data_IF_100793880135
#
_entry.id   IF_100793880135
#
_cell.length_a   1.000
_cell.length_b   1.000
_cell.length_c   1.000
_cell.angle_alpha   90.00
_cell.angle_beta   90.00
_cell.angle_gamma   90.00
#
_symmetry.space_group_name_H-M   'P 1'
#
loop_
_entity.id
_entity.type
_entity.pdbx_description
1 polymer ?
#
# COMPACT_ATOMS: atom_id res chain seq x y z
N UNK A 1 4.41 -22.42 57.74
CA UNK A 1 3.96 -20.96 57.53
C UNK A 1 5.04 -20.72 56.94
N UNK A 2 6.83 -21.01 56.80
CA UNK A 2 7.93 -20.87 56.55
C UNK A 2 8.28 -20.71 54.80
N UNK A 3 7.06 -22.32 54.46
CA UNK A 3 7.56 -22.69 53.03
C UNK A 3 6.27 -22.19 52.07
N UNK A 4 5.47 -21.26 52.83
CA UNK A 4 4.70 -20.44 51.92
C UNK A 4 4.77 -19.40 51.85
N UNK A 5 5.35 -18.56 52.62
CA UNK A 5 6.25 -16.99 52.51
C UNK A 5 7.42 -17.71 51.37
N UNK A 6 8.09 -18.35 51.45
CA UNK A 6 9.41 -18.88 50.95
C UNK A 6 8.70 -19.27 49.19
N UNK A 7 7.52 -19.61 49.07
CA UNK A 7 6.45 -19.43 47.78
C UNK A 7 6.35 -17.94 47.23
N UNK A 8 5.58 -17.50 48.44
CA UNK A 8 4.86 -15.84 47.93
C UNK A 8 6.37 -15.46 47.33
N UNK A 9 7.42 -15.26 48.17
CA UNK A 9 8.44 -14.33 47.58
C UNK A 9 9.45 -14.63 46.44
N UNK A 10 9.36 -16.09 45.97
CA UNK A 10 9.70 -16.41 44.61
C UNK A 10 8.81 -16.46 43.40
N UNK A 11 7.40 -16.15 43.83
CA UNK A 11 6.63 -15.70 42.83
C UNK A 11 6.47 -14.52 42.56
N UNK A 12 6.98 -13.58 43.68
CA UNK A 12 6.83 -12.46 44.08
C UNK A 12 8.44 -11.82 42.86
N UNK A 13 9.25 -12.12 42.87
CA UNK A 13 10.71 -11.76 42.21
C UNK A 13 10.66 -12.30 41.08
N UNK A 14 9.91 -13.50 40.59
CA UNK A 14 9.78 -13.83 39.55
C UNK A 14 9.01 -13.01 38.69
N UNK A 15 8.17 -12.33 39.37
CA UNK A 15 6.91 -10.72 38.45
C UNK A 15 7.54 -10.09 38.36
N UNK A 16 8.68 -9.83 38.86
CA UNK A 16 9.37 -8.44 39.00
C UNK A 16 9.17 -7.04 40.00
N UNK A 17 7.98 -7.60 40.86
CA UNK A 17 7.12 -6.60 41.95
C UNK A 17 8.09 -6.31 42.98
N UNK A 18 9.19 -7.34 42.94
CA UNK A 18 9.95 -6.90 44.21
C UNK A 18 11.04 -6.39 44.31
N UNK A 19 11.38 -5.18 44.78
CA UNK A 19 12.53 -4.21 44.94
C UNK A 19 13.03 -5.27 46.09
N UNK A 20 14.15 -5.84 46.36
CA UNK A 20 14.85 -6.27 47.66
C UNK A 20 15.45 -5.23 48.25
N UNK A 21 14.67 -4.83 49.36
CA UNK A 21 15.28 -3.88 50.36
C UNK A 21 16.42 -4.13 50.97
N UNK A 22 17.56 -4.45 50.34
CA UNK A 22 19.14 -4.31 50.46
C UNK A 22 18.93 -2.76 50.70
N UNK A 23 18.98 -2.52 51.95
CA UNK A 23 19.63 -0.77 52.22
C UNK A 23 21.03 -0.50 51.51
N UNK A 24 20.75 -0.27 50.27
CA UNK A 24 21.90 0.73 49.51
C UNK A 24 22.21 1.84 50.21
N UNK A 25 23.36 2.46 51.16
CA UNK A 25 23.66 3.63 51.64
C UNK A 25 24.52 4.76 50.18
N UNK A 26 24.27 3.63 49.02
CA UNK A 26 24.67 5.53 47.98
C UNK A 26 23.72 5.84 47.31
N UNK A 27 23.37 6.77 47.58
CA UNK A 27 22.82 8.13 47.16
C UNK A 27 22.97 8.47 46.09
N UNK A 28 23.04 8.33 45.28
CA UNK A 28 23.97 8.55 44.03
C UNK A 28 23.97 7.68 42.50
N UNK A 29 22.90 7.56 42.02
CA UNK A 29 22.20 7.89 40.02
C UNK A 29 20.69 8.37 40.25
N UNK A 30 20.20 9.31 39.94
CA UNK A 30 18.86 9.34 39.17
C UNK A 30 18.34 8.08 38.55
N UNK A 31 17.42 7.46 39.62
CA UNK A 31 16.71 6.63 39.15
C UNK A 31 15.47 6.77 38.00
N UNK A 32 16.00 6.86 37.07
CA UNK A 32 15.61 7.02 35.25
C UNK A 32 14.61 6.12 35.17
N UNK A 33 13.33 6.20 35.50
CA UNK A 33 11.87 4.98 35.83
C UNK A 33 11.90 4.03 34.51
N UNK A 34 13.21 2.61 33.96
CA UNK A 34 13.22 2.23 32.50
C UNK A 34 12.22 1.17 32.66
N UNK A 35 10.81 2.02 32.07
CA UNK A 35 10.09 0.83 31.66
C UNK A 35 10.45 -0.26 30.38
N UNK A 36 9.90 -1.56 31.03
CA UNK A 36 10.36 -2.61 30.72
C UNK A 36 9.05 -3.03 29.60
N UNK A 37 8.75 -2.77 28.45
CA UNK A 37 7.87 -3.04 27.59
C UNK A 37 8.29 -5.29 27.22
N UNK A 38 6.90 -5.61 27.56
CA UNK A 38 6.83 -7.57 26.91
C UNK A 38 6.01 -6.84 25.61
N UNK A 39 6.42 -7.16 24.70
CA UNK A 39 5.97 -6.84 23.45
C UNK A 39 5.42 -8.44 22.65
N UNK A 40 4.59 -8.84 22.76
CA UNK A 40 4.27 -10.16 21.98
C UNK A 40 4.06 -10.21 20.62
N UNK A 41 4.82 -10.48 20.10
CA UNK A 41 5.00 -10.38 18.95
C UNK A 41 4.20 -11.77 18.09
N UNK A 42 2.61 -11.63 18.17
CA UNK A 42 1.47 -12.39 17.43
C UNK A 42 1.87 -12.48 16.31
N UNK A 43 2.41 -13.47 15.34
CA UNK A 43 2.73 -13.22 13.60
C UNK A 43 1.14 -14.53 13.77
N UNK A 44 0.18 -13.73 12.78
CA UNK A 44 -0.67 -15.25 12.79
C UNK A 44 0.15 -15.98 11.97
N UNK A 45 -1.16 -17.07 11.44
CA UNK A 45 -0.09 -18.41 11.40
C UNK A 45 -0.15 -18.77 9.72
N UNK A 46 -0.75 -17.89 8.92
CA UNK A 46 -0.87 -17.30 7.53
C UNK A 46 0.34 -16.34 7.30
N UNK A 47 1.30 -15.78 7.95
CA UNK A 47 2.18 -14.96 7.94
C UNK A 47 3.37 -15.57 8.65
N UNK A 48 2.98 -16.73 9.37
CA UNK A 48 4.45 -17.65 9.93
C UNK A 48 5.07 -18.43 9.27
N UNK A 49 5.13 -19.05 7.79
CA UNK A 49 5.84 -18.78 7.05
C UNK A 49 6.02 -20.96 6.82
N UNK A 50 5.72 -21.39 8.12
CA UNK A 50 5.91 -22.56 8.63
C UNK A 50 4.98 -23.91 7.86
N UNK A 51 3.85 -22.76 7.49
CA UNK A 51 2.55 -23.73 6.61
C UNK A 51 2.35 -23.47 5.63
N UNK A 52 2.62 -23.92 4.29
CA UNK A 52 2.41 -22.94 3.05
C UNK A 52 0.98 -23.75 2.66
N UNK A 53 0.02 -23.03 2.73
CA UNK A 53 -1.52 -23.39 2.10
C UNK A 53 -1.66 -23.29 0.73
N UNK A 54 -0.44 -22.80 0.08
CA UNK A 54 -0.41 -22.84 -1.20
C UNK A 54 0.28 -23.75 -1.74
N UNK A 55 -0.22 -25.26 -2.63
CA UNK A 55 -0.09 -26.20 -3.47
C UNK A 55 0.69 -25.55 -4.52
N UNK A 56 0.94 -24.17 -4.80
CA UNK A 56 1.88 -23.79 -5.96
C UNK A 56 2.98 -22.76 -5.72
N UNK A 57 3.91 -23.01 -5.52
CA UNK A 57 5.35 -22.63 -4.49
C UNK A 57 5.67 -22.09 -6.02
N UNK A 58 5.01 -21.73 -7.62
CA UNK A 58 5.68 -20.77 -8.88
C UNK A 58 4.57 -19.62 -8.60
N UNK A 59 4.59 -19.03 -9.17
CA UNK A 59 3.67 -17.93 -9.58
C UNK A 59 2.93 -18.17 -10.89
N UNK A 60 1.32 -18.10 -10.64
CA UNK A 60 0.91 -18.70 -11.61
C UNK A 60 0.67 -17.87 -13.25
N UNK A 61 1.96 -17.77 -14.11
CA UNK A 61 2.00 -16.96 -15.44
C UNK A 61 0.13 -16.84 -16.16
N UNK A 62 -0.12 -15.76 -16.30
CA UNK A 62 -1.06 -15.66 -16.79
C UNK A 62 -1.63 -16.58 -18.55
N UNK A 63 -0.55 -16.39 -19.03
CA UNK A 63 0.02 -16.70 -20.42
C UNK A 63 0.77 -18.17 -20.08
N UNK A 64 0.18 -19.15 -20.65
CA UNK A 64 1.13 -19.98 -20.55
C UNK A 64 1.96 -20.99 -21.63
N UNK A 65 1.71 -20.65 -23.13
CA UNK A 65 2.26 -20.07 -23.78
C UNK A 65 2.14 -18.86 -24.97
N UNK A 66 3.08 -18.19 -25.01
CA UNK A 66 3.27 -16.72 -25.61
C UNK A 66 3.18 -16.67 -27.20
N UNK A 67 3.34 -17.86 -27.51
CA UNK A 67 3.55 -18.31 -29.03
C UNK A 67 2.16 -18.78 -29.65
N UNK A 68 1.28 -19.25 -28.57
CA UNK A 68 0.33 -19.66 -29.01
C UNK A 68 -0.93 -18.62 -29.84
N UNK A 69 -1.66 -18.70 -31.18
CA UNK A 69 -2.17 -17.78 -32.06
C UNK A 69 -2.95 -17.14 -30.86
N UNK A 70 -3.79 -17.44 -29.82
CA UNK A 70 -4.17 -16.63 -29.19
C UNK A 70 -4.02 -15.74 -28.31
N UNK A 71 -3.05 -15.72 -28.00
CA UNK A 71 -2.21 -15.10 -27.07
C UNK A 71 -1.80 -14.35 -28.16
N UNK A 72 -0.97 -14.37 -29.38
CA UNK A 72 -0.47 -13.24 -30.44
C UNK A 72 -1.68 -12.75 -31.24
N UNK A 73 -2.61 -13.31 -31.08
CA UNK A 73 -3.67 -12.43 -31.10
C UNK A 73 -4.24 -11.04 -30.13
N UNK A 74 -4.19 -11.69 -28.62
CA UNK A 74 -4.78 -10.59 -28.33
C UNK A 74 -3.60 -9.28 -27.86
N UNK A 75 -2.51 -10.04 -27.77
CA UNK A 75 -1.28 -9.09 -28.04
C UNK A 75 -1.61 -8.36 -28.58
N UNK A 76 -2.05 -8.50 -30.03
CA UNK A 76 -1.96 -7.77 -31.42
C UNK A 76 -3.25 -6.82 -30.87
N UNK A 77 -4.09 -7.26 -30.92
CA UNK A 77 -5.57 -6.42 -30.61
C UNK A 77 -6.52 -6.98 -31.88
N UNK A 78 -7.61 -5.59 -31.86
CA UNK A 78 -8.37 -5.71 -32.82
C UNK A 78 -8.00 -4.59 -33.56
N UNK A 79 -7.49 -4.85 -35.20
CA UNK A 79 -7.36 -3.95 -35.98
C UNK A 79 -8.08 -2.44 -36.20
N UNK A 80 -9.59 -2.95 -36.44
CA UNK A 80 -10.65 -2.20 -36.59
C UNK A 80 -11.05 -1.02 -35.78
N UNK A 81 -10.47 -1.80 -33.86
CA UNK A 81 -10.35 -0.43 -32.48
C UNK A 81 -9.63 0.40 -32.93
N UNK A 82 -8.21 -0.29 -32.85
CA UNK A 82 -6.80 0.61 -33.99
C UNK A 82 -7.07 2.15 -34.61
N UNK A 83 -7.99 1.29 -36.05
CA UNK A 83 -8.12 2.68 -36.67
C UNK A 83 -9.40 3.31 -36.50
N UNK A 84 -10.37 3.12 -35.66
CA UNK A 84 -11.24 3.62 -35.09
C UNK A 84 -10.82 4.97 -34.50
N UNK A 85 -9.76 4.32 -33.02
CA UNK A 85 -9.20 5.27 -32.47
C UNK A 85 -8.22 6.48 -32.45
N UNK A 86 -7.23 6.09 -33.95
CA UNK A 86 -6.80 6.90 -34.46
C UNK A 86 -7.63 7.91 -35.01
N UNK A 87 -8.80 7.20 -35.89
CA UNK A 87 -9.52 8.50 -36.40
C UNK A 87 -10.33 9.09 -35.81
N UNK A 88 -10.68 8.96 -34.43
CA UNK A 88 -11.32 9.40 -33.47
C UNK A 88 -10.36 10.91 -32.91
N UNK A 89 -9.02 10.38 -32.57
CA UNK A 89 -8.24 11.45 -32.04
C UNK A 89 -7.79 12.39 -33.09
N UNK A 90 -7.59 11.82 -34.27
CA UNK A 90 -7.39 12.92 -35.50
C UNK A 90 -8.72 13.79 -35.79
N UNK A 91 -9.85 13.09 -35.50
CA UNK A 91 -11.37 14.15 -35.49
C UNK A 91 -11.21 15.54 -34.54
N UNK A 92 -10.49 14.56 -33.30
CA UNK A 92 -10.28 15.73 -31.92
C UNK A 92 -9.17 16.82 -32.21
N UNK A 93 -7.71 16.30 -33.09
CA UNK A 93 -6.98 17.26 -32.93
C UNK A 93 -7.07 18.17 -34.45
N UNK A 94 -8.45 17.95 -35.16
CA UNK A 94 -8.60 18.81 -36.08
C UNK A 94 -9.18 19.93 -35.28
N UNK A 95 -8.35 20.80 -35.28
CA UNK A 95 -9.03 22.58 -35.11
C UNK A 95 -10.17 22.59 -36.01
N UNK A 96 -11.04 23.21 -34.49
CA UNK A 96 -12.28 22.99 -34.97
C UNK A 96 -12.36 24.54 -35.72
N UNK A 97 -12.42 25.10 -37.23
CA UNK A 97 -12.34 25.79 -37.83
C UNK A 97 -13.20 26.45 -38.03
N UNK A 98 -14.53 26.19 -37.66
CA UNK A 98 -15.80 26.41 -37.38
C UNK A 98 -16.25 27.28 -36.46
N UNK A 99 -15.55 26.78 -35.09
CA UNK A 99 -15.45 27.58 -33.71
C UNK A 99 -14.58 29.34 -33.97
N UNK A 100 -15.29 30.00 -35.19
CA UNK A 100 -14.84 31.58 -35.27
C UNK A 100 -14.49 32.10 -33.66
N UNK A 101 -15.69 31.95 -33.13
CA UNK A 101 -15.26 32.71 -31.90
C UNK A 101 -13.71 32.26 -31.12
N UNK A 102 -13.13 33.67 -31.22
CA UNK A 102 -11.64 33.68 -30.73
C UNK A 102 -10.66 34.07 -31.67
N UNK A 103 -10.87 34.22 -33.07
CA UNK A 103 -9.89 34.05 -34.41
C UNK A 103 -9.98 34.94 -34.19
N UNK A 104 -9.12 35.87 -35.15
CA UNK A 104 -8.65 36.87 -36.28
C UNK A 104 -9.70 37.40 -36.74
N UNK A 105 -10.47 36.33 -37.80
CA UNK A 105 -11.60 36.43 -38.94
C UNK A 105 -13.27 36.57 -37.92
N UNK A 106 -12.84 35.59 -36.75
CA UNK A 106 -14.38 35.96 -35.93
C UNK A 106 -14.29 36.78 -35.26
N UNK A 107 -13.34 37.88 -34.90
CA UNK A 107 -13.36 39.53 -34.49
C UNK A 107 -13.72 40.27 -35.56
N UNK A 108 -13.25 40.05 -36.71
CA UNK A 108 -13.79 40.98 -37.79
C UNK A 108 -15.74 40.48 -38.54
N UNK A 109 -15.62 39.57 -37.86
CA UNK A 109 -16.76 39.36 -38.40
C UNK A 109 -17.93 39.16 -37.18
N UNK A 110 -17.43 39.80 -36.11
CA UNK A 110 -18.26 40.66 -34.61
C UNK A 110 -19.06 39.07 -34.16
N UNK A 111 -18.29 38.10 -34.27
CA UNK A 111 -18.71 37.00 -33.33
C UNK A 111 -18.66 36.87 -31.87
N UNK A 112 -19.32 36.70 -31.32
CA UNK A 112 -19.32 37.30 -29.71
C UNK A 112 -18.35 36.18 -29.01
N UNK A 113 -17.48 36.26 -28.16
CA UNK A 113 -16.71 35.44 -27.35
C UNK A 113 -17.51 34.50 -26.77
N UNK A 114 -17.72 33.43 -26.70
CA UNK A 114 -17.82 32.55 -25.60
C UNK A 114 -17.83 32.21 -24.38
N UNK A 115 -18.24 33.09 -23.50
CA UNK A 115 -17.58 32.86 -21.85
C UNK A 115 -17.37 31.54 -21.76
N UNK A 116 -16.26 30.69 -21.24
CA UNK A 116 -16.11 29.21 -20.68
C UNK A 116 -16.70 29.43 -19.47
N UNK A 117 -17.52 28.69 -19.48
CA UNK A 117 -18.76 28.32 -17.89
C UNK A 117 -17.73 27.39 -17.33
N UNK A 118 -17.27 27.67 -16.45
CA UNK A 118 -16.24 27.44 -15.46
C UNK A 118 -17.38 26.11 -14.80
#
# INVERSE_FOLDING_TARGET
IQDNELWERNRMLTSGVVQSVDVDEDFDEESVDRVHLLVHNIVPPFLDGRIVFTKQPEPVVPVRDATSDMAMVARKGSGLVRTYREQKERRKAQKKHWELAGTTIGNIMGVKKTEEKV
#
